data_IF_676479113693
#
_entry.id   IF_676479113693
#
_cell.length_a   1.000
_cell.length_b   1.000
_cell.length_c   1.000
_cell.angle_alpha   90.00
_cell.angle_beta   90.00
_cell.angle_gamma   90.00
#
_symmetry.space_group_name_H-M   'P 1'
#
loop_
_entity.id
_entity.type
_entity.pdbx_description
1 polymer ?
#
# COMPACT_ATOMS: atom_id res chain seq x y z
N UNK A 1 -39.18 -29.80 -10.28
CA UNK A 1 -37.63 -29.77 -10.76
C UNK A 1 -37.22 -28.67 -10.51
N UNK A 2 -36.92 -27.77 -10.99
CA UNK A 2 -36.78 -26.07 -11.07
C UNK A 2 -36.17 -25.87 -9.91
N UNK A 3 -37.44 -26.21 -8.64
CA UNK A 3 -36.55 -25.11 -7.45
C UNK A 3 -35.23 -26.10 -7.18
N UNK A 4 -35.38 -27.42 -7.39
CA UNK A 4 -34.09 -28.53 -7.06
C UNK A 4 -32.63 -27.75 -8.18
N UNK A 5 -32.99 -27.38 -9.05
CA UNK A 5 -32.07 -27.42 -9.68
C UNK A 5 -31.26 -25.67 -9.17
N UNK A 6 -32.42 -24.66 -8.98
CA UNK A 6 -31.95 -23.30 -8.44
C UNK A 6 -31.32 -23.43 -6.76
N UNK A 7 -32.06 -24.61 -5.53
CA UNK A 7 -31.17 -25.18 -4.41
C UNK A 7 -29.76 -25.72 -5.20
N UNK A 8 -29.50 -26.14 -5.67
CA UNK A 8 -28.34 -26.93 -6.37
C UNK A 8 -27.38 -25.89 -6.54
N UNK A 9 -27.83 -24.95 -7.30
CA UNK A 9 -26.57 -23.61 -7.92
C UNK A 9 -26.25 -22.73 -6.96
N UNK A 10 -27.38 -22.39 -6.22
CA UNK A 10 -26.87 -21.84 -4.84
C UNK A 10 -25.98 -22.32 -3.99
N UNK A 11 -26.50 -23.80 -3.34
CA UNK A 11 -25.30 -24.59 -2.76
C UNK A 11 -23.83 -24.58 -3.38
N UNK A 12 -23.64 -25.11 -5.14
CA UNK A 12 -22.57 -24.56 -5.99
C UNK A 12 -21.71 -23.73 -5.68
N UNK A 13 -22.44 -22.43 -5.42
CA UNK A 13 -21.97 -20.47 -5.50
C UNK A 13 -20.97 -20.52 -3.75
N UNK A 14 -22.25 -21.18 -2.73
CA UNK A 14 -21.75 -20.96 -1.51
C UNK A 14 -20.46 -22.16 -1.64
N UNK A 15 -20.58 -23.00 -2.23
CA UNK A 15 -19.71 -23.98 -1.77
C UNK A 15 -18.12 -23.51 -1.95
N UNK A 16 -17.90 -23.60 -3.26
CA UNK A 16 -17.22 -22.53 -4.27
C UNK A 16 -16.49 -21.46 -3.51
N UNK A 17 -17.63 -20.72 -2.81
CA UNK A 17 -16.77 -19.38 -2.43
C UNK A 17 -15.94 -20.12 -1.08
N UNK A 18 -16.44 -20.83 0.10
CA UNK A 18 -15.80 -20.82 0.29
C UNK A 18 -14.37 -22.35 0.35
N UNK A 19 -14.61 -22.28 -0.34
CA UNK A 19 -13.12 -23.37 -1.23
C UNK A 19 -11.96 -22.49 -0.76
N UNK A 20 -11.43 -21.40 -1.17
CA UNK A 20 -10.26 -21.05 -1.16
C UNK A 20 -9.89 -20.12 0.62
N UNK A 21 -10.90 -20.89 1.47
CA UNK A 21 -11.26 -20.68 2.96
C UNK A 21 -10.16 -20.55 3.44
N UNK A 22 -9.05 -20.64 3.28
CA UNK A 22 -7.40 -20.30 3.99
C UNK A 22 -6.79 -18.63 3.54
N UNK A 23 -7.50 -18.49 2.13
CA UNK A 23 -6.77 -17.06 1.86
C UNK A 23 -7.14 -15.97 2.99
N UNK A 24 -6.28 -15.28 3.16
CA UNK A 24 -6.86 -13.79 3.88
C UNK A 24 -7.25 -12.74 3.12
N UNK A 25 -6.91 -13.08 1.30
CA UNK A 25 -7.56 -12.39 0.53
C UNK A 25 -9.18 -12.81 0.19
N UNK A 26 -9.72 -11.79 -0.34
CA UNK A 26 -11.57 -12.49 -0.52
C UNK A 26 -11.44 -12.53 -2.00
N UNK A 27 -10.65 -12.03 -2.87
CA UNK A 27 -10.55 -12.59 -4.39
C UNK A 27 -10.64 -14.00 -5.02
N UNK A 28 -9.68 -15.11 -4.25
CA UNK A 28 -9.93 -16.15 -4.58
C UNK A 28 -11.06 -16.80 -4.48
N UNK A 29 -12.00 -16.54 -3.30
CA UNK A 29 -13.39 -16.79 -3.03
C UNK A 29 -14.17 -16.46 -3.88
N UNK A 30 -14.09 -14.68 -4.38
CA UNK A 30 -14.73 -14.35 -5.05
C UNK A 30 -14.61 -14.50 -6.91
N UNK A 31 -13.63 -15.14 -7.30
CA UNK A 31 -13.61 -15.72 -8.69
C UNK A 31 -13.59 -17.15 -8.49
N UNK A 32 -13.37 -18.13 -7.46
CA UNK A 32 -14.23 -19.55 -7.35
C UNK A 32 -16.05 -19.34 -7.49
N UNK A 33 -16.46 -18.54 -6.84
CA UNK A 33 -17.87 -18.66 -7.11
C UNK A 33 -18.50 -17.72 -7.96
N UNK A 34 -17.97 -17.21 -8.55
CA UNK A 34 -18.07 -16.87 -9.91
C UNK A 34 -18.34 -17.90 -11.10
N UNK A 35 -17.27 -18.91 -11.17
CA UNK A 35 -17.21 -19.79 -12.21
C UNK A 35 -18.46 -20.69 -12.06
N UNK A 36 -19.22 -21.26 -11.07
CA UNK A 36 -19.87 -21.93 -10.96
C UNK A 36 -21.52 -20.97 -11.27
N UNK A 37 -21.63 -19.41 -11.06
CA UNK A 37 -22.44 -19.20 -11.23
C UNK A 37 -22.58 -18.72 -12.79
N UNK A 38 -21.71 -18.36 -13.36
CA UNK A 38 -21.14 -18.50 -15.18
C UNK A 38 -21.98 -20.05 -15.45
N UNK A 39 -21.26 -20.94 -15.23
CA UNK A 39 -21.61 -21.99 -15.37
C UNK A 39 -23.32 -22.15 -15.63
N UNK A 40 -23.73 -21.94 -14.18
CA UNK A 40 -25.63 -22.32 -14.05
C UNK A 40 -26.30 -21.25 -14.72
N UNK A 41 -26.13 -19.68 -15.48
CA UNK A 41 -26.30 -18.91 -15.90
C UNK A 41 -26.23 -19.46 -17.54
N UNK A 42 -25.28 -20.11 -18.17
CA UNK A 42 -24.74 -20.77 -18.97
C UNK A 42 -25.56 -22.04 -20.04
N UNK A 43 -25.86 -22.81 -18.67
CA UNK A 43 -26.36 -24.21 -18.52
C UNK A 43 -28.46 -23.52 -18.53
N UNK A 44 -28.77 -21.83 -17.70
CA UNK A 44 -30.35 -22.11 -17.80
C UNK A 44 -30.17 -21.14 -19.19
N UNK A 45 -29.56 -20.39 -19.86
CA UNK A 45 -29.12 -20.23 -21.18
C UNK A 45 -29.76 -21.43 -22.04
N UNK A 46 -29.27 -22.27 -22.27
CA UNK A 46 -28.99 -23.63 -22.94
C UNK A 46 -30.41 -24.45 -22.79
N UNK A 47 -31.17 -24.23 -21.64
CA UNK A 47 -32.35 -24.90 -21.02
C UNK A 47 -33.76 -24.53 -21.80
N UNK A 48 -33.47 -22.75 -21.78
CA UNK A 48 -34.84 -21.84 -22.34
C UNK A 48 -34.50 -21.98 -24.05
N UNK A 49 -34.07 -22.79 -24.70
CA UNK A 49 -34.05 -23.16 -25.85
C UNK A 49 -34.42 -24.28 -26.24
N UNK A 50 -35.11 -25.16 -25.30
CA UNK A 50 -35.41 -26.48 -25.20
C UNK A 50 -37.30 -25.76 -25.41
N UNK A 51 -37.97 -26.99 -26.22
CA UNK A 51 -39.75 -26.90 -25.97
C UNK A 51 -39.80 -27.64 -25.11
N UNK A 52 -41.39 -27.32 -24.27
CA UNK A 52 -42.24 -26.59 -25.18
C UNK A 52 -42.35 -25.17 -24.27
N UNK A 53 -41.46 -24.15 -24.35
CA UNK A 53 -41.07 -23.31 -23.42
C UNK A 53 -42.05 -21.58 -24.39
N UNK A 54 -42.83 -21.51 -24.50
CA UNK A 54 -43.70 -20.16 -25.69
C UNK A 54 -42.73 -18.89 -25.69
N UNK A 55 -42.55 -18.49 -26.91
CA UNK A 55 -42.05 -17.56 -27.74
C UNK A 55 -41.94 -16.46 -26.30
N UNK A 56 -42.78 -16.14 -25.94
CA UNK A 56 -42.82 -14.98 -24.70
C UNK A 56 -42.17 -15.28 -23.38
N UNK A 57 -42.38 -16.14 -22.85
CA UNK A 57 -41.40 -17.08 -21.63
C UNK A 57 -39.71 -16.85 -22.04
N UNK A 58 -39.66 -17.15 -23.66
CA UNK A 58 -38.65 -17.23 -23.72
C UNK A 58 -37.72 -15.67 -23.94
N UNK A 59 -38.48 -14.97 -24.27
CA UNK A 59 -37.74 -13.62 -24.62
C UNK A 59 -37.63 -13.01 -23.33
N UNK A 60 -38.48 -13.01 -22.48
CA UNK A 60 -38.70 -12.85 -20.73
C UNK A 60 -37.67 -13.72 -20.16
N UNK A 61 -36.84 -14.55 -20.28
CA UNK A 61 -36.12 -15.46 -19.34
C UNK A 61 -34.85 -14.92 -19.87
N UNK A 62 -34.52 -14.81 -21.42
CA UNK A 62 -33.32 -14.03 -22.21
C UNK A 62 -33.31 -12.64 -21.70
N UNK A 63 -34.49 -11.24 -20.97
CA UNK A 63 -33.86 -10.50 -20.41
C UNK A 63 -33.50 -10.69 -19.01
N UNK A 64 -33.85 -11.11 -18.49
CA UNK A 64 -33.49 -11.44 -16.98
C UNK A 64 -32.25 -11.85 -16.88
N UNK A 65 -31.86 -13.09 -17.68
CA UNK A 65 -30.70 -13.61 -17.85
C UNK A 65 -29.58 -12.63 -18.00
N UNK A 66 -29.71 -11.45 -19.04
CA UNK A 66 -28.94 -10.69 -19.88
C UNK A 66 -29.06 -9.62 -18.54
N UNK A 67 -29.74 -9.17 -17.88
CA UNK A 67 -30.14 -8.32 -16.70
C UNK A 67 -29.18 -8.87 -15.19
N UNK A 68 -29.31 -10.57 -15.06
CA UNK A 68 -28.53 -10.66 -13.92
C UNK A 68 -27.37 -10.93 -13.90
N UNK A 69 -26.47 -11.57 -15.35
CA UNK A 69 -25.34 -11.63 -16.30
C UNK A 69 -24.38 -10.05 -16.22
N UNK A 70 -25.58 -8.37 -16.70
CA UNK A 70 -24.83 -7.49 -16.86
C UNK A 70 -24.60 -7.21 -15.07
N UNK A 71 -25.66 -7.70 -14.46
CA UNK A 71 -25.62 -6.99 -12.98
C UNK A 71 -24.50 -7.49 -12.43
N UNK A 72 -24.25 -8.96 -12.57
CA UNK A 72 -23.27 -9.48 -11.70
C UNK A 72 -21.84 -8.87 -12.47
N UNK A 73 -21.08 -8.89 -13.74
CA UNK A 73 -20.43 -8.59 -14.20
C UNK A 73 -19.99 -7.12 -14.15
N UNK A 74 -21.32 -6.24 -13.72
CA UNK A 74 -20.87 -4.75 -13.53
C UNK A 74 -20.58 -4.73 -11.93
N UNK A 75 -21.46 -5.79 -11.32
CA UNK A 75 -20.71 -5.63 -9.89
C UNK A 75 -19.27 -6.29 -9.69
N UNK A 76 -19.09 -6.86 -10.19
CA UNK A 76 -17.71 -7.94 -10.38
C UNK A 76 -16.32 -6.22 -10.49
N UNK A 77 -16.46 -5.86 -11.61
CA UNK A 77 -15.69 -5.02 -12.52
C UNK A 77 -15.75 -3.57 -11.27
N UNK A 78 -17.02 -3.00 -10.39
CA UNK A 78 -17.19 -2.35 -9.80
C UNK A 78 -16.36 -2.45 -8.10
N UNK A 79 -16.47 -3.73 -7.86
CA UNK A 79 -15.15 -3.89 -6.83
C UNK A 79 -14.13 -4.39 -7.32
N UNK A 80 -13.59 -4.48 -8.16
CA UNK A 80 -12.30 -4.42 -8.45
C UNK A 80 -11.36 -2.97 -8.64
N UNK A 81 -12.54 -2.31 -9.57
CA UNK A 81 -12.44 -0.49 -9.15
C UNK A 81 -11.88 -0.65 -7.80
N UNK A 82 -13.20 -0.48 -7.07
CA UNK A 82 -13.43 -0.19 -5.81
C UNK A 82 -11.45 -0.61 -5.12
N UNK A 83 -11.75 -1.76 -5.16
CA UNK A 83 -10.61 -2.56 -4.24
C UNK A 83 -9.41 -1.90 -4.56
N UNK A 84 -8.84 -1.79 -6.06
CA UNK A 84 -7.67 -1.26 -6.46
C UNK A 84 -7.69 0.34 -6.25
N UNK A 85 -8.52 0.86 -5.95
CA UNK A 85 -8.61 2.36 -5.65
C UNK A 85 -8.51 2.47 -4.18
N UNK A 86 -9.36 1.65 -3.36
CA UNK A 86 -9.15 1.26 -1.61
C UNK A 86 -7.50 1.53 -1.68
N UNK A 87 -6.93 0.56 -1.86
CA UNK A 87 -5.39 -0.29 -1.82
C UNK A 87 -4.90 1.52 -2.36
N UNK A 88 -4.96 2.05 -3.75
CA UNK A 88 -3.94 3.27 -3.11
C UNK A 88 -4.49 4.37 -2.66
N UNK A 89 -5.25 4.25 -1.72
CA UNK A 89 -5.88 5.36 -0.95
C UNK A 89 -5.05 5.26 0.39
N UNK A 90 -5.09 3.76 0.63
CA UNK A 90 -4.23 3.43 1.86
C UNK A 90 -3.04 3.53 2.00
N UNK A 91 -2.25 3.32 0.41
CA UNK A 91 -0.76 3.37 0.47
C UNK A 91 -0.35 4.97 0.08
N UNK A 92 -1.06 5.85 -0.16
CA UNK A 92 -1.17 7.40 -0.03
C UNK A 92 -1.56 7.67 1.71
N UNK A 93 -2.20 7.26 1.97
CA UNK A 93 -2.59 7.75 3.57
C UNK A 93 -1.16 7.21 4.41
N UNK A 94 -0.48 6.35 4.23
CA UNK A 94 0.44 5.41 5.13
C UNK A 94 1.64 6.18 4.50
N UNK A 95 1.74 6.18 3.38
CA UNK A 95 2.80 7.53 3.13
C UNK A 95 2.78 8.56 3.70
N UNK A 96 1.83 9.21 4.12
CA UNK A 96 2.06 10.79 4.66
C UNK A 96 1.92 10.64 5.89
N UNK A 97 1.26 9.50 6.87
CA UNK A 97 1.62 9.34 8.12
C UNK A 97 2.98 9.05 8.46
N UNK A 98 3.50 7.76 7.37
CA UNK A 98 4.81 7.61 7.62
C UNK A 98 6.23 8.85 7.32
N UNK A 99 5.46 10.01 6.71
CA UNK A 99 6.49 11.38 6.20
C UNK A 99 6.47 12.05 7.61
N UNK A 100 5.08 12.06 8.08
CA UNK A 100 4.72 13.01 9.23
C UNK A 100 5.94 12.26 10.58
N UNK A 101 5.89 10.85 10.55
CA UNK A 101 6.30 10.00 11.51
C UNK A 101 7.92 11.18 11.66
N UNK A 102 8.35 9.99 10.00
CA UNK A 102 10.11 10.38 9.85
C UNK A 102 10.24 11.82 10.33
N UNK A 103 9.51 13.06 9.96
CA UNK A 103 9.64 14.34 10.13
C UNK A 103 9.57 14.18 11.52
N UNK A 104 8.56 14.01 12.42
CA UNK A 104 8.44 13.93 13.83
C UNK A 104 9.60 13.37 14.46
N UNK A 105 10.63 12.48 14.12
CA UNK A 105 11.57 12.07 14.88
C UNK A 105 12.92 12.76 14.17
N UNK A 106 13.29 12.97 12.94
CA UNK A 106 14.68 13.51 12.26
C UNK A 106 14.34 15.17 12.83
N UNK A 107 13.20 15.79 13.07
CA UNK A 107 13.40 17.43 13.05
C UNK A 107 14.13 17.60 14.39
N UNK A 108 13.51 16.95 15.50
CA UNK A 108 13.63 17.36 16.85
C UNK A 108 15.19 16.80 16.65
N UNK A 109 15.89 15.88 16.47
CA UNK A 109 17.10 15.15 16.65
C UNK A 109 17.69 16.16 16.38
N UNK A 110 17.77 16.82 14.53
CA UNK A 110 18.39 17.58 13.81
C UNK A 110 18.43 18.84 14.42
N UNK A 111 17.23 19.49 14.92
CA UNK A 111 17.47 21.01 15.89
C UNK A 111 18.27 20.58 17.40
N UNK A 112 17.71 19.53 17.85
CA UNK A 112 18.49 19.66 19.32
C UNK A 112 20.05 19.68 18.95
N UNK A 113 20.85 18.97 17.74
CA UNK A 113 21.95 18.84 17.35
C UNK A 113 22.21 20.54 17.00
N UNK A 114 21.64 21.46 16.17
CA UNK A 114 21.58 22.45 15.94
C UNK A 114 21.33 23.68 16.98
N UNK A 115 20.66 23.56 18.14
CA UNK A 115 20.65 23.98 19.35
C UNK A 115 22.42 23.84 19.89
N UNK A 116 22.51 22.75 20.56
CA UNK A 116 23.60 22.53 20.90
C UNK A 116 24.72 22.97 20.25
N UNK A 117 25.06 22.96 19.12
CA UNK A 117 26.11 23.69 18.16
C UNK A 117 25.90 25.11 18.57
N UNK A 118 24.53 26.10 18.53
CA UNK A 118 24.79 27.08 18.75
C UNK A 118 24.99 28.01 20.12
N UNK A 119 24.89 26.85 21.09
CA UNK A 119 25.19 27.17 22.60
C UNK A 119 26.11 26.81 23.16
N UNK A 120 27.00 26.36 22.71
CA UNK A 120 28.55 26.25 22.60
C UNK A 120 29.14 27.21 22.05
N UNK A 121 29.81 27.72 23.39
CA UNK A 121 30.68 29.10 23.10
C UNK A 121 31.94 29.01 22.41
N UNK A 122 32.70 30.14 22.02
CA UNK A 122 32.92 30.50 20.60
C UNK A 122 34.43 29.85 20.99
N UNK A 123 34.87 29.59 22.26
CA UNK A 123 36.23 29.42 22.42
C UNK A 123 36.66 28.03 22.17
N UNK A 124 35.55 26.74 22.29
CA UNK A 124 35.67 25.48 21.80
C UNK A 124 34.70 24.92 21.18
N UNK A 125 34.07 25.43 20.15
CA UNK A 125 33.32 24.73 19.12
C UNK A 125 33.35 23.74 18.79
N UNK A 126 32.94 22.99 19.02
CA UNK A 126 32.71 21.22 18.21
C UNK A 126 32.12 21.07 16.91
N UNK A 127 32.64 20.60 16.01
CA UNK A 127 31.84 20.26 14.70
C UNK A 127 30.70 20.00 15.10
N UNK A 128 29.80 20.51 14.09
CA UNK A 128 28.56 20.13 13.80
C UNK A 128 28.04 18.63 13.89
N UNK A 129 28.60 17.79 12.97
CA UNK A 129 29.13 16.36 12.85
C UNK A 129 28.89 15.48 14.54
N UNK A 130 30.21 16.30 15.13
CA UNK A 130 30.32 15.58 16.76
C UNK A 130 29.08 16.01 17.90
N UNK A 131 28.67 17.05 17.43
CA UNK A 131 27.84 17.45 18.36
C UNK A 131 26.60 16.49 18.39
N UNK A 132 25.96 16.17 16.77
CA UNK A 132 24.79 15.28 16.53
C UNK A 132 25.64 13.98 17.07
N UNK A 133 26.57 13.66 16.49
CA UNK A 133 27.36 11.93 17.42
C UNK A 133 27.00 11.82 18.66
N UNK A 134 27.24 12.98 19.55
CA UNK A 134 27.35 12.98 20.77
C UNK A 134 25.90 12.51 21.18
N UNK A 135 24.50 13.37 21.12
CA UNK A 135 23.64 13.26 21.45
C UNK A 135 22.74 12.28 20.54
N UNK A 136 23.49 11.38 19.76
CA UNK A 136 22.91 10.09 19.09
C UNK A 136 23.28 9.16 18.98
N UNK A 137 24.35 8.31 20.05
CA UNK A 137 25.15 7.70 20.55
C UNK A 137 25.24 6.49 19.59
N UNK A 138 26.09 5.84 18.39
CA UNK A 138 25.93 5.00 17.99
C UNK A 138 25.57 5.29 16.26
N UNK A 139 25.04 6.31 15.98
CA UNK A 139 25.43 7.45 14.79
C UNK A 139 26.25 7.46 14.06
N UNK A 140 26.38 6.31 13.25
CA UNK A 140 27.80 6.28 12.24
C UNK A 140 26.75 6.06 10.31
N UNK A 141 27.64 6.24 9.74
CA UNK A 141 27.34 6.42 7.95
C UNK A 141 26.39 4.99 8.07
N UNK A 142 25.63 4.69 7.34
CA UNK A 142 24.62 3.07 7.22
C UNK A 142 23.72 2.90 8.60
N UNK A 143 24.12 3.53 9.84
CA UNK A 143 23.05 3.16 10.87
C UNK A 143 22.19 3.66 11.24
N UNK A 144 21.45 2.87 12.10
CA UNK A 144 19.45 3.43 12.53
C UNK A 144 19.38 4.34 13.40
N UNK A 145 19.31 5.68 13.44
CA UNK A 145 19.31 5.98 14.55
C UNK A 145 17.68 6.31 14.93
N UNK A 146 16.69 5.14 14.45
CA UNK A 146 15.30 4.64 14.87
C UNK A 146 14.90 3.36 14.10
N UNK A 147 14.35 2.42 14.91
CA UNK A 147 14.00 1.44 14.30
C UNK A 147 12.52 1.60 13.98
N UNK A 148 11.81 1.02 13.58
CA UNK A 148 10.15 1.53 13.41
C UNK A 148 9.44 1.20 15.04
N UNK A 149 8.63 1.93 15.17
CA UNK A 149 7.98 1.50 16.55
C UNK A 149 6.98 0.49 16.33
N UNK A 150 6.96 0.04 15.26
CA UNK A 150 5.98 -1.20 14.64
C UNK A 150 6.73 -2.61 14.39
N UNK A 151 7.06 -3.55 14.41
CA UNK A 151 7.71 -4.86 13.89
C UNK A 151 7.51 -5.06 12.00
N UNK A 152 6.46 -4.64 11.80
CA UNK A 152 5.83 -4.84 10.50
C UNK A 152 6.00 -3.11 9.65
N UNK A 153 6.55 -2.62 10.27
CA UNK A 153 6.68 -0.94 9.44
C UNK A 153 8.54 -1.23 9.37
N UNK A 154 8.99 -1.49 8.03
CA UNK A 154 10.24 -1.26 7.72
C UNK A 154 10.91 0.57 7.42
N UNK A 155 10.10 1.47 8.11
CA UNK A 155 10.50 2.88 7.75
C UNK A 155 11.43 3.15 8.77
N UNK A 156 12.28 4.09 8.56
CA UNK A 156 13.17 4.20 9.76
C UNK A 156 14.29 5.30 8.66
N UNK A 157 14.68 6.08 9.85
CA UNK A 157 15.78 6.74 9.42
C UNK A 157 17.22 6.17 9.93
N UNK A 158 18.06 6.39 8.53
CA UNK A 158 18.88 6.03 8.32
C UNK A 158 20.63 7.15 8.27
N UNK A 159 21.43 7.19 8.32
CA UNK A 159 22.53 8.11 8.59
C UNK A 159 23.42 7.66 7.27
N UNK A 160 22.90 8.43 6.63
CA UNK A 160 23.79 8.84 4.93
C UNK A 160 25.72 9.06 5.19
N UNK A 161 25.33 10.35 5.96
CA UNK A 161 26.73 10.91 6.20
C UNK A 161 26.74 11.84 7.57
N UNK A 162 27.63 11.67 8.10
CA UNK A 162 28.54 12.59 9.12
C UNK A 162 29.75 13.57 8.68
N UNK A 163 29.74 14.63 8.17
CA UNK A 163 31.00 15.76 7.50
C UNK A 163 30.86 16.73 9.12
N UNK A 164 31.86 17.23 9.30
CA UNK A 164 32.19 18.42 10.11
C UNK A 164 30.72 19.38 10.12
N UNK A 165 30.53 19.98 9.10
CA UNK A 165 29.39 21.18 9.12
C UNK A 165 28.23 20.50 8.34
N UNK A 166 27.75 19.22 7.88
CA UNK A 166 26.62 18.66 7.38
C UNK A 166 26.37 17.03 7.92
N UNK A 167 25.34 16.85 8.12
CA UNK A 167 24.86 15.73 8.47
C UNK A 167 23.28 15.21 7.55
N UNK A 168 23.48 14.23 6.98
CA UNK A 168 22.42 13.82 6.27
C UNK A 168 22.13 12.56 6.56
N UNK A 169 20.44 12.60 6.60
CA UNK A 169 20.06 11.39 7.50
C UNK A 169 18.83 11.26 6.05
N UNK A 170 18.15 9.92 6.09
CA UNK A 170 17.54 9.27 5.01
C UNK A 170 16.24 8.67 5.80
N UNK A 171 15.51 9.35 5.89
CA UNK A 171 14.10 8.44 6.15
C UNK A 171 13.32 7.60 4.65
N UNK A 172 12.74 6.01 5.18
CA UNK A 172 12.80 5.03 4.05
C UNK A 172 11.24 4.99 4.38
N UNK A 173 10.85 4.98 2.46
CA UNK A 173 9.30 4.67 2.44
C UNK A 173 9.50 3.81 2.08
N UNK A 174 8.45 2.36 2.85
CA UNK A 174 8.74 0.73 1.65
C UNK A 174 7.57 1.37 0.70
N UNK A 175 6.22 2.08 0.72
CA UNK A 175 5.09 2.00 -0.10
C UNK A 175 4.71 3.02 -0.69
N UNK A 176 5.40 4.09 -0.91
CA UNK A 176 5.63 5.18 -1.57
C UNK A 176 6.39 5.02 -2.89
N UNK A 177 5.75 4.56 -3.62
CA UNK A 177 6.03 4.73 -5.68
C UNK A 177 6.47 6.31 -5.97
N UNK A 178 7.61 6.33 -6.61
CA UNK A 178 7.85 7.90 -6.95
C UNK A 178 7.19 7.87 -8.18
N UNK A 179 7.91 8.98 -9.39
CA UNK A 179 7.47 9.25 -10.48
C UNK A 179 8.33 8.99 -10.96
N UNK A 180 9.60 8.94 -11.06
CA UNK A 180 10.48 8.11 -12.01
C UNK A 180 11.16 6.93 -11.34
N UNK A 181 10.80 5.89 -11.89
CA UNK A 181 10.89 4.17 -11.60
C UNK A 181 11.93 3.79 -11.69
N UNK A 182 13.24 4.24 -12.38
CA UNK A 182 14.48 4.44 -12.72
C UNK A 182 15.12 5.06 -10.95
N UNK A 183 14.86 5.44 -10.27
CA UNK A 183 15.58 6.36 -8.83
C UNK A 183 15.71 4.88 -8.37
N UNK A 184 16.85 5.33 -8.13
CA UNK A 184 17.97 4.19 -6.60
C UNK A 184 17.58 5.20 -5.64
N UNK A 185 17.11 4.48 -4.65
CA UNK A 185 17.02 4.92 -3.36
C UNK A 185 18.50 4.36 -2.87
N UNK A 186 19.26 4.79 -1.45
CA UNK A 186 20.16 4.39 -0.83
C UNK A 186 20.19 2.61 -0.18
N UNK A 187 19.27 2.29 -0.21
CA UNK A 187 19.31 0.98 -0.08
C UNK A 187 19.28 -0.09 -1.82
N UNK A 188 19.41 0.60 -2.99
CA UNK A 188 19.33 0.17 -4.17
C UNK A 188 17.79 -0.32 -4.24
N UNK A 189 16.97 -0.06 -3.40
CA UNK A 189 15.27 -0.57 -4.58
C UNK A 189 15.39 0.90 -5.47
N UNK A 190 14.48 0.84 -6.57
CA UNK A 190 14.44 1.65 -7.52
C UNK A 190 12.36 2.01 -7.57
N UNK A 191 12.27 3.26 -7.70
CA UNK A 191 11.03 3.94 -7.99
C UNK A 191 10.22 4.34 -6.76
N UNK A 192 11.13 4.35 -5.64
CA UNK A 192 10.53 4.25 -4.44
C UNK A 192 10.51 5.74 -3.59
N UNK A 193 9.98 6.63 -3.09
CA UNK A 193 10.54 8.25 -2.40
C UNK A 193 11.04 7.61 -1.60
N UNK A 194 12.28 8.66 -1.57
CA UNK A 194 12.73 8.47 0.23
C UNK A 194 13.25 10.07 0.45
N UNK A 195 13.32 10.19 1.93
CA UNK A 195 12.93 11.84 2.37
C UNK A 195 14.81 11.86 3.08
N UNK A 196 15.18 13.09 2.42
CA UNK A 196 16.48 13.31 2.43
C UNK A 196 16.65 14.69 3.74
N UNK A 197 16.60 14.70 4.72
CA UNK A 197 17.48 15.52 5.79
C UNK A 197 18.63 15.90 5.72
N UNK A 198 18.76 17.21 5.73
CA UNK A 198 20.18 18.02 5.82
C UNK A 198 20.25 18.46 6.91
N UNK A 199 21.07 18.73 7.97
CA UNK A 199 21.42 19.38 8.89
C UNK A 199 22.50 20.13 8.57
N UNK A 200 22.54 21.52 8.74
CA UNK A 200 23.86 22.18 8.13
C UNK A 200 24.13 23.66 9.40
N UNK A 201 24.89 24.07 9.74
CA UNK A 201 25.19 25.06 10.17
C UNK A 201 23.90 25.89 10.23
N UNK A 202 23.41 26.45 9.02
CA UNK A 202 22.58 27.35 8.91
C UNK A 202 21.08 26.78 9.07
N UNK A 203 21.46 25.47 9.57
CA UNK A 203 19.69 24.95 9.62
C UNK A 203 19.53 23.78 9.09
N UNK A 204 18.18 22.71 9.09
CA UNK A 204 17.78 21.49 8.85
C UNK A 204 16.68 22.15 7.47
N UNK A 205 16.93 21.25 6.33
CA UNK A 205 16.43 20.79 5.43
C UNK A 205 15.82 20.22 5.04
N UNK A 206 14.72 19.97 4.30
CA UNK A 206 14.25 18.27 4.50
C UNK A 206 13.47 18.57 2.62
N UNK A 207 13.90 17.84 2.14
CA UNK A 207 13.94 17.40 0.12
C UNK A 207 13.33 15.72 0.39
N UNK A 208 11.98 16.11 -0.51
CA UNK A 208 11.67 14.28 -0.92
C UNK A 208 12.31 14.18 -2.13
N UNK A 209 12.86 12.71 -2.34
CA UNK A 209 13.43 12.79 -3.38
C UNK A 209 12.45 11.63 -3.98
N UNK A 210 12.68 11.93 -5.61
CA UNK A 210 11.62 10.77 -6.31
C UNK A 210 10.23 11.20 -6.41
#
# INVERSE_FOLDING_TARGET
MIIIWLLGGIAAVTIAFFVPSNSPELWPSLNMAMIPAALYILALSFYTLRSPITRTARIVSWVIIVLIGGAMYSSWTGMEVQSRWQHNQLLKIHSAITRGLLQSYAQPAALSALKEYYQQGKTKKESLGKVFQRLNPGAAAGSKIQAADMPQDSSSIVVKSIAENEVVLLGRHQYSNGRNPDFKNYNGKTGKVQERFTLTEKGVSYESEN
#
